data_IF_605354937265
#
_entry.id   IF_605354937265
#
_cell.length_a   1.000
_cell.length_b   1.000
_cell.length_c   1.000
_cell.angle_alpha   90.00
_cell.angle_beta   90.00
_cell.angle_gamma   90.00
#
_symmetry.space_group_name_H-M   'P 1'
#
loop_
_entity.id
_entity.type
_entity.pdbx_description
1 polymer ?
#
# COMPACT_ATOMS: atom_id res chain seq x y z
N UNK A 1 -36.63 34.04 10.50
CA UNK A 1 -35.30 34.15 10.59
C UNK A 1 -34.57 35.48 10.93
N UNK A 2 -33.49 35.30 12.11
CA UNK A 2 -32.81 36.95 12.01
C UNK A 2 -32.14 37.34 11.69
N UNK A 3 -32.64 38.81 10.41
CA UNK A 3 -31.38 38.98 9.61
C UNK A 3 -30.28 39.92 10.58
N UNK A 4 -29.56 40.00 9.98
CA UNK A 4 -27.80 40.72 10.40
C UNK A 4 -27.55 41.66 9.11
N UNK A 5 -27.07 42.12 9.70
CA UNK A 5 -27.00 43.88 8.68
C UNK A 5 -25.16 44.00 8.75
N UNK A 6 -24.61 43.74 7.73
CA UNK A 6 -23.60 43.71 7.41
C UNK A 6 -23.01 44.77 6.67
N UNK A 7 -21.99 45.40 6.85
CA UNK A 7 -21.52 46.17 5.78
C UNK A 7 -20.64 46.09 4.90
N UNK A 8 -19.82 45.82 3.75
CA UNK A 8 -19.55 45.71 2.65
C UNK A 8 -18.76 46.48 2.04
N UNK A 9 -17.55 46.76 1.22
CA UNK A 9 -17.26 47.27 0.97
C UNK A 9 -17.74 47.69 -0.49
N UNK A 10 -17.66 48.41 -1.33
CA UNK A 10 -18.17 48.52 -3.01
C UNK A 10 -18.25 47.67 -3.98
N UNK A 11 -16.40 47.48 -3.79
CA UNK A 11 -15.85 46.72 -4.47
C UNK A 11 -16.11 45.62 -4.68
N UNK A 12 -16.55 44.81 -2.84
CA UNK A 12 -17.16 43.69 -2.93
C UNK A 12 -18.42 43.34 -3.29
N UNK A 13 -19.71 44.17 -2.95
CA UNK A 13 -20.66 44.12 -3.62
C UNK A 13 -20.64 44.14 -5.06
N UNK A 14 -20.06 44.99 -5.98
CA UNK A 14 -19.95 44.65 -6.98
C UNK A 14 -19.42 43.74 -7.41
N UNK A 15 -18.49 42.77 -6.87
CA UNK A 15 -18.12 41.27 -7.30
C UNK A 15 -19.10 40.10 -7.09
N UNK A 16 -20.22 40.57 -5.72
CA UNK A 16 -20.99 39.73 -5.46
C UNK A 16 -22.44 39.70 -6.82
N UNK A 17 -22.64 40.95 -6.77
CA UNK A 17 -23.69 41.63 -8.39
C UNK A 17 -23.24 40.64 -8.87
N UNK A 18 -22.09 40.61 -9.52
CA UNK A 18 -21.42 40.37 -11.02
C UNK A 18 -21.86 38.63 -11.00
N UNK A 19 -21.53 38.09 -9.67
CA UNK A 19 -22.17 36.65 -9.90
C UNK A 19 -23.33 36.10 -9.44
N UNK A 20 -24.41 36.98 -8.93
CA UNK A 20 -26.28 36.70 -8.78
C UNK A 20 -26.25 36.28 -10.15
N UNK A 21 -26.86 35.62 -9.87
CA UNK A 21 -27.91 34.59 -11.38
C UNK A 21 -28.98 35.44 -11.44
N UNK A 22 -30.03 35.50 -12.29
CA UNK A 22 -31.29 36.13 -12.81
C UNK A 22 -32.26 35.25 -11.47
N UNK A 23 -32.49 36.09 -10.75
CA UNK A 23 -34.04 35.53 -9.92
C UNK A 23 -33.49 34.98 -8.34
N UNK A 24 -32.03 35.19 -8.35
CA UNK A 24 -31.36 34.89 -6.93
C UNK A 24 -31.45 36.07 -5.74
N UNK A 25 -31.48 35.75 -4.92
CA UNK A 25 -31.37 37.06 -3.50
C UNK A 25 -29.72 36.93 -3.41
N UNK A 26 -29.62 38.30 -2.56
CA UNK A 26 -27.71 38.67 -2.81
C UNK A 26 -27.26 36.94 -1.36
N UNK A 27 -28.56 36.83 -0.37
CA UNK A 27 -28.47 35.84 0.61
C UNK A 27 -28.48 34.76 -0.04
N UNK A 28 -29.31 34.01 -0.85
CA UNK A 28 -28.60 32.94 -1.58
C UNK A 28 -27.38 33.33 -2.59
N UNK A 29 -26.87 34.24 -3.43
CA UNK A 29 -25.69 34.12 -3.92
C UNK A 29 -24.83 34.05 -2.55
N UNK A 30 -24.91 34.50 -1.56
CA UNK A 30 -23.93 34.41 -0.58
C UNK A 30 -23.83 33.02 0.38
N UNK A 31 -24.97 32.43 0.06
CA UNK A 31 -25.06 30.86 0.90
C UNK A 31 -24.45 29.54 -0.33
N UNK A 32 -24.98 29.98 -1.62
CA UNK A 32 -24.25 28.92 -2.60
C UNK A 32 -22.82 29.41 -2.69
N UNK A 33 -22.06 30.42 -2.40
CA UNK A 33 -20.88 30.50 -2.30
C UNK A 33 -20.16 30.30 -1.89
N UNK A 34 -20.87 30.36 -0.25
CA UNK A 34 -20.08 29.60 1.12
C UNK A 34 -20.17 28.00 0.93
N UNK A 35 -21.36 27.35 0.40
CA UNK A 35 -21.01 25.64 0.26
C UNK A 35 -20.51 25.20 -1.31
N UNK A 36 -20.69 26.50 -2.55
CA UNK A 36 -18.91 25.66 -3.26
C UNK A 36 -17.78 26.05 -3.02
N UNK A 37 -17.65 27.07 -1.83
CA UNK A 37 -16.36 27.12 -1.04
C UNK A 37 -16.40 25.79 0.05
N UNK A 38 -17.48 25.42 0.46
CA UNK A 38 -17.38 23.81 1.24
C UNK A 38 -16.22 23.18 1.19
N UNK A 39 -15.45 23.08 2.62
CA UNK A 39 -14.29 22.74 2.73
C UNK A 39 -13.14 23.28 2.10
N UNK A 40 -12.42 24.00 3.78
CA UNK A 40 -10.91 24.70 2.80
C UNK A 40 -10.23 23.17 2.88
N UNK A 41 -9.74 23.14 1.67
CA UNK A 41 -9.02 21.61 0.82
C UNK A 41 -8.26 21.38 2.38
N UNK A 42 -7.19 22.48 2.72
CA UNK A 42 -6.85 22.00 4.02
C UNK A 42 -7.08 21.61 5.19
N UNK A 43 -8.43 21.57 5.31
CA UNK A 43 -9.12 21.25 6.27
C UNK A 43 -8.86 19.17 6.45
N UNK A 44 -8.75 19.07 5.30
CA UNK A 44 -9.39 17.81 4.75
C UNK A 44 -8.12 17.15 4.20
N UNK A 45 -7.05 18.18 4.35
CA UNK A 45 -5.86 17.85 3.41
C UNK A 45 -4.46 16.80 4.33
N UNK A 46 -4.89 15.56 4.06
CA UNK A 46 -3.65 14.34 4.59
C UNK A 46 -4.71 13.58 6.23
N UNK A 47 -6.30 14.13 6.01
CA UNK A 47 -6.49 13.35 7.26
C UNK A 47 -8.23 12.73 6.17
N UNK A 48 -8.23 11.12 6.59
CA UNK A 48 -9.05 10.31 6.65
C UNK A 48 -10.29 10.26 7.56
N UNK A 49 -11.63 10.17 6.88
CA UNK A 49 -12.69 10.02 7.60
C UNK A 49 -12.02 8.48 8.61
N UNK A 50 -12.72 8.57 10.11
CA UNK A 50 -12.63 7.44 10.91
C UNK A 50 -12.58 5.83 10.31
N UNK A 51 -13.95 5.67 9.86
CA UNK A 51 -14.49 4.74 9.43
C UNK A 51 -13.47 4.28 7.71
N UNK A 52 -13.06 5.19 6.88
CA UNK A 52 -12.24 4.83 5.87
C UNK A 52 -10.71 4.49 6.44
N UNK A 53 -10.40 5.49 7.40
CA UNK A 53 -8.84 5.07 8.05
C UNK A 53 -8.82 3.41 8.93
N UNK A 54 -9.75 2.75 9.07
CA UNK A 54 -9.80 1.33 9.84
C UNK A 54 -10.18 0.51 8.58
N UNK A 55 -10.81 0.74 7.82
CA UNK A 55 -10.52 -0.02 6.19
C UNK A 55 -9.26 -0.13 6.27
N UNK A 56 -8.49 1.03 5.50
CA UNK A 56 -7.56 1.00 5.10
C UNK A 56 -6.61 0.55 6.03
N UNK A 57 -6.16 0.67 7.08
CA UNK A 57 -5.75 -0.27 8.22
C UNK A 57 -5.53 -1.95 7.81
N UNK A 58 -6.86 -2.39 7.96
CA UNK A 58 -7.35 -3.79 7.83
C UNK A 58 -6.63 -4.39 6.68
N UNK A 59 -6.76 -3.52 5.27
CA UNK A 59 -5.84 -3.91 4.39
C UNK A 59 -4.56 -3.62 4.38
N UNK A 60 -3.79 -2.79 5.15
CA UNK A 60 -2.35 -3.15 5.21
C UNK A 60 -2.42 -3.94 5.91
N UNK A 61 -2.65 -4.71 7.00
CA UNK A 61 -2.32 -5.22 8.04
C UNK A 61 -2.62 -6.72 7.24
N UNK A 62 -3.01 -6.68 6.41
CA UNK A 62 -3.35 -8.66 5.43
C UNK A 62 -2.31 -8.29 4.60
N UNK A 63 -2.59 -7.26 3.97
CA UNK A 63 -0.99 -7.25 2.63
C UNK A 63 0.22 -7.41 3.43
N UNK A 64 0.45 -7.06 4.73
CA UNK A 64 1.56 -7.06 5.83
C UNK A 64 2.10 -8.64 5.64
N UNK A 65 0.79 -9.12 6.24
CA UNK A 65 1.00 -10.70 6.59
C UNK A 65 0.92 -11.53 5.88
N UNK A 66 0.49 -11.02 4.50
CA UNK A 66 0.58 -11.95 2.82
C UNK A 66 1.93 -11.98 2.66
N UNK A 67 2.72 -10.58 2.52
CA UNK A 67 4.22 -10.74 2.25
C UNK A 67 5.16 -11.59 3.40
N UNK A 68 4.82 -11.11 4.53
CA UNK A 68 5.45 -11.49 5.16
C UNK A 68 5.51 -13.71 5.42
N UNK A 69 3.99 -14.08 5.05
CA UNK A 69 3.77 -15.24 4.82
C UNK A 69 4.94 -15.43 3.94
N UNK A 70 4.82 -15.19 2.26
CA UNK A 70 5.37 -15.45 1.06
C UNK A 70 6.67 -15.63 1.43
N UNK A 71 7.25 -14.28 2.53
CA UNK A 71 8.69 -14.40 2.50
C UNK A 71 9.33 -15.25 3.04
N UNK A 72 8.84 -15.96 4.47
CA UNK A 72 9.00 -16.87 5.18
C UNK A 72 8.93 -17.75 4.21
N UNK A 73 8.07 -18.35 3.32
CA UNK A 73 7.67 -19.63 2.79
C UNK A 73 8.88 -20.06 1.55
N UNK A 74 9.01 -19.12 1.38
CA UNK A 74 10.82 -19.06 0.46
C UNK A 74 11.99 -18.77 0.82
N UNK A 75 12.06 -18.77 2.25
CA UNK A 75 13.28 -18.42 2.74
C UNK A 75 13.48 -19.87 3.50
N UNK A 76 12.26 -20.66 3.59
CA UNK A 76 12.37 -22.11 3.93
C UNK A 76 12.85 -22.73 3.01
N UNK A 77 12.26 -22.56 1.41
CA UNK A 77 12.39 -23.16 0.26
C UNK A 77 13.84 -22.77 0.63
N UNK A 78 14.54 -22.07 0.27
CA UNK A 78 15.91 -21.71 -0.22
C UNK A 78 17.06 -22.40 0.40
N UNK A 79 16.71 -22.20 2.01
CA UNK A 79 17.15 -23.22 2.98
C UNK A 79 17.38 -25.07 2.72
N UNK A 80 16.17 -25.23 2.51
CA UNK A 80 15.40 -26.34 2.18
C UNK A 80 16.51 -27.67 0.64
N UNK A 81 16.68 -26.24 -0.22
CA UNK A 81 17.38 -26.15 -0.95
C UNK A 81 19.16 -26.39 -0.75
N UNK A 82 19.47 -25.67 0.03
CA UNK A 82 21.20 -25.47 0.32
C UNK A 82 21.24 -26.99 0.91
N UNK A 83 20.20 -27.57 2.26
CA UNK A 83 20.33 -28.75 2.38
C UNK A 83 20.72 -30.18 1.77
N UNK A 84 19.48 -29.76 1.10
CA UNK A 84 19.40 -30.95 -0.10
C UNK A 84 21.14 -31.00 -1.10
N UNK A 85 21.67 -29.79 -1.28
CA UNK A 85 22.09 -29.79 -2.65
C UNK A 85 23.87 -30.17 -1.25
N UNK A 86 23.83 -29.77 -0.23
CA UNK A 86 25.16 -30.42 0.70
C UNK A 86 24.87 -32.19 0.95
N UNK A 87 23.86 -32.10 0.84
CA UNK A 87 24.07 -33.97 1.28
C UNK A 87 24.50 -34.35 -0.29
N UNK A 88 24.39 -34.03 -1.24
CA UNK A 88 24.55 -34.77 -2.60
C UNK A 88 26.01 -34.35 -2.64
N UNK A 89 26.35 -33.42 -2.50
CA UNK A 89 27.86 -33.24 -2.41
C UNK A 89 28.95 -34.15 -1.62
N UNK A 90 28.57 -34.27 -0.60
CA UNK A 90 29.09 -35.63 0.74
C UNK A 90 29.05 -36.70 0.17
N UNK A 91 28.39 -37.21 -0.88
CA UNK A 91 27.52 -38.35 -1.56
C UNK A 91 28.80 -38.91 -2.27
N UNK A 92 29.62 -37.71 -2.99
CA UNK A 92 30.61 -38.18 -4.15
C UNK A 92 32.19 -38.47 -3.82
N UNK A 93 32.15 -39.07 -2.62
CA UNK A 93 33.82 -39.21 -2.04
C UNK A 93 34.17 -41.03 -2.96
N UNK A 94 34.32 -40.77 -3.87
CA UNK A 94 35.06 -41.46 -4.73
C UNK A 94 35.01 -42.85 -4.17
N UNK A 95 34.54 -44.12 -4.32
CA UNK A 95 34.78 -45.29 -4.43
C UNK A 95 36.30 -45.31 -5.30
N UNK A 96 37.21 -45.05 -5.11
CA UNK A 96 38.65 -45.61 -5.65
C UNK A 96 38.35 -47.05 -5.97
N UNK A 97 38.30 -47.69 -7.07
CA UNK A 97 38.02 -48.62 -7.44
C UNK A 97 39.68 -49.12 -7.60
N UNK A 98 40.10 -50.35 -6.95
CA UNK A 98 41.80 -51.03 -6.76
C UNK A 98 41.07 -52.28 -7.59
N UNK A 99 41.54 -52.34 -8.94
CA UNK A 99 41.74 -53.25 -9.84
C UNK A 99 42.91 -53.28 -10.34
N UNK A 100 43.71 -54.84 -10.49
CA UNK A 100 42.94 -56.17 -10.30
C UNK A 100 44.45 -56.78 -9.67
N UNK A 101 44.26 -57.59 -8.83
CA UNK A 101 45.07 -58.54 -8.51
C UNK A 101 44.78 -59.63 -9.26
N UNK A 102 45.45 -60.15 -10.31
CA UNK A 102 45.79 -61.51 -11.07
C UNK A 102 46.62 -62.09 -10.40
N UNK A 103 46.01 -62.99 -9.89
CA UNK A 103 46.67 -64.08 -9.30
C UNK A 103 46.36 -65.50 -10.14
N UNK A 104 47.79 -65.61 -10.95
CA UNK A 104 48.22 -66.91 -11.54
C UNK A 104 48.15 -68.22 -10.44
N UNK A 105 48.16 -69.24 -11.05
CA UNK A 105 48.62 -70.44 -10.64
C UNK A 105 48.48 -71.04 -9.24
N UNK A 106 47.39 -72.72 -9.16
CA UNK A 106 48.24 -73.68 -10.13
C UNK A 106 47.69 -74.88 -9.23
N UNK A 107 47.27 -76.14 -10.33
CA UNK A 107 47.52 -77.12 -10.40
C UNK A 107 45.98 -77.97 -8.73
N UNK A 108 45.33 -78.73 -9.07
CA UNK A 108 45.87 -80.44 -9.50
C UNK A 108 44.54 -81.21 -10.21
#
# INVERSE_FOLDING_TARGET
MGTKTIGIREAVYERLRARKREGESFTDTIDRLIEESGGDWREGFGTLPAEETEALREATRESRGDTATALSARQRRGVGQFETASRADDGDERTVENGPDADGEEEA
#
